data_IF_898749764115
#
_entry.id   IF_898749764115
#
_cell.length_a   1.000
_cell.length_b   1.000
_cell.length_c   1.000
_cell.angle_alpha   90.00
_cell.angle_beta   90.00
_cell.angle_gamma   90.00
#
_symmetry.space_group_name_H-M   'P 1'
#
loop_
_entity.id
_entity.type
_entity.pdbx_description
1 polymer ?
#
# COMPACT_ATOMS: atom_id res chain seq x y z
N UNK A 1 4.33 2.15 10.38
CA UNK A 1 4.26 1.35 9.53
C UNK A 1 5.57 0.41 9.32
N UNK A 2 6.82 0.52 8.82
CA UNK A 2 7.98 -0.20 8.92
C UNK A 2 8.46 -0.44 9.88
N UNK A 3 8.49 0.80 11.07
CA UNK A 3 9.44 0.23 12.80
C UNK A 3 8.26 -0.90 13.32
N UNK A 4 7.21 -0.76 13.10
CA UNK A 4 6.25 -1.60 14.07
C UNK A 4 5.79 -2.78 12.68
N UNK A 5 6.24 -3.12 11.78
CA UNK A 5 6.10 -4.18 11.19
C UNK A 5 7.50 -5.07 11.36
N UNK A 6 8.74 -4.41 11.21
CA UNK A 6 10.00 -5.22 11.86
C UNK A 6 10.63 -5.00 12.84
N UNK A 7 9.90 -4.31 14.07
CA UNK A 7 10.59 -4.18 15.18
C UNK A 7 11.94 -3.70 15.58
N UNK A 8 12.46 -3.29 14.28
CA UNK A 8 13.50 -1.95 14.21
C UNK A 8 13.86 -0.78 13.79
N UNK A 9 14.74 -0.12 14.56
CA UNK A 9 14.98 -0.26 16.07
C UNK A 9 14.07 -0.28 16.78
N UNK A 10 14.31 -0.96 17.93
CA UNK A 10 13.50 -0.97 18.83
C UNK A 10 12.68 -0.02 19.44
N UNK A 11 13.28 1.14 19.74
CA UNK A 11 12.55 2.43 20.58
C UNK A 11 11.60 3.08 19.23
N UNK A 12 12.19 2.60 18.16
CA UNK A 12 11.38 3.23 17.14
C UNK A 12 9.95 2.41 16.96
N UNK A 13 10.23 1.55 16.96
CA UNK A 13 9.27 -0.14 16.83
C UNK A 13 7.90 0.47 18.13
N UNK A 14 8.80 0.74 19.32
CA UNK A 14 7.92 1.11 20.55
C UNK A 14 7.16 2.34 20.54
N UNK A 15 7.95 3.31 19.86
CA UNK A 15 7.31 4.90 19.73
C UNK A 15 5.96 4.63 18.03
N UNK A 16 6.23 3.71 17.33
CA UNK A 16 5.37 3.45 15.98
C UNK A 16 3.85 2.72 16.92
N UNK A 17 4.14 1.91 17.67
CA UNK A 17 3.31 1.16 18.32
C UNK A 17 2.60 2.39 19.02
N UNK A 18 2.55 2.93 20.06
CA UNK A 18 1.97 4.08 20.55
C UNK A 18 1.05 5.00 19.82
N UNK A 19 1.86 5.22 18.56
CA UNK A 19 0.94 5.76 17.76
C UNK A 19 0.16 4.73 17.10
N UNK A 20 0.12 3.80 16.88
CA UNK A 20 -0.90 3.03 16.12
C UNK A 20 -2.86 2.87 17.84
N UNK A 21 -1.66 2.36 19.10
CA UNK A 21 -2.67 2.68 19.83
C UNK A 21 -3.65 3.88 20.22
N UNK A 22 -2.92 5.03 19.77
CA UNK A 22 -3.21 6.60 20.12
C UNK A 22 -4.54 6.26 19.53
N UNK A 23 -4.97 5.60 17.78
CA UNK A 23 -5.88 5.59 17.07
C UNK A 23 -6.87 4.90 17.65
N UNK A 24 -6.17 3.63 17.80
CA UNK A 24 -7.28 2.77 18.26
C UNK A 24 -7.66 2.55 19.64
N UNK A 25 -7.65 3.63 20.74
CA UNK A 25 -8.22 4.31 21.51
C UNK A 25 -9.23 5.28 21.79
N UNK A 26 -8.71 6.22 20.04
CA UNK A 26 -9.82 6.96 19.62
C UNK A 26 -9.48 8.35 19.95
N UNK A 27 -7.91 8.50 20.68
CA UNK A 27 -7.36 9.61 20.63
C UNK A 27 -7.45 10.81 19.31
N UNK A 28 -7.18 10.08 18.31
CA UNK A 28 -6.94 10.78 17.32
C UNK A 28 -7.49 9.83 15.91
N UNK A 29 -7.62 10.20 14.78
CA UNK A 29 -7.75 9.33 14.01
C UNK A 29 -5.77 9.50 13.13
N UNK A 30 -5.98 8.14 12.79
CA UNK A 30 -4.21 8.27 11.82
C UNK A 30 -4.62 8.29 10.41
N UNK A 31 -4.40 8.97 9.33
CA UNK A 31 -4.54 9.00 7.93
C UNK A 31 -3.73 8.78 7.59
N UNK A 32 -3.78 7.53 6.87
CA UNK A 32 -2.06 7.02 6.30
C UNK A 32 -2.28 7.41 4.44
N UNK A 33 -1.63 8.15 4.20
CA UNK A 33 -1.15 8.47 2.26
C UNK A 33 -0.80 7.02 1.93
N UNK A 34 -1.19 6.89 0.97
CA UNK A 34 -0.86 5.84 -0.43
C UNK A 34 0.75 5.71 -0.92
N UNK A 35 1.46 6.61 -0.42
CA UNK A 35 2.54 6.78 -0.71
C UNK A 35 3.56 6.46 0.40
N UNK A 36 3.16 6.48 1.61
CA UNK A 36 3.57 5.71 2.39
C UNK A 36 3.36 4.21 2.90
N UNK A 37 2.36 4.12 2.54
CA UNK A 37 2.15 2.57 1.81
C UNK A 37 3.31 2.23 0.87
N UNK A 38 3.27 2.65 -0.40
CA UNK A 38 4.35 2.13 -1.58
C UNK A 38 5.40 2.22 -0.85
N UNK A 39 6.02 2.96 -0.15
CA UNK A 39 7.00 2.91 0.46
C UNK A 39 7.62 2.05 1.22
N UNK A 40 6.46 1.51 2.42
CA UNK A 40 6.47 0.44 3.11
C UNK A 40 6.89 -0.92 2.32
N UNK A 41 5.75 -0.83 1.37
CA UNK A 41 6.27 -2.27 0.40
C UNK A 41 7.03 -2.31 0.27
N UNK A 42 7.66 -1.44 -0.72
CA UNK A 42 8.79 -1.82 -1.78
C UNK A 42 10.15 -1.59 -0.34
N UNK A 43 10.21 -0.89 0.58
CA UNK A 43 11.40 -1.00 1.58
C UNK A 43 11.21 -2.93 2.09
N UNK A 44 9.67 -3.28 2.57
CA UNK A 44 10.23 -4.46 3.24
C UNK A 44 10.13 -5.67 1.91
N UNK A 45 9.96 -5.28 0.54
CA UNK A 45 10.80 -6.39 -0.38
C UNK A 45 11.76 -6.41 -0.49
N UNK A 46 12.49 -5.05 -0.80
CA UNK A 46 13.85 -4.78 -1.33
C UNK A 46 14.46 -5.02 -0.64
N UNK A 47 14.37 -4.45 0.64
CA UNK A 47 16.02 -4.07 1.61
C UNK A 47 15.49 -5.05 2.89
N UNK A 48 14.36 -5.50 3.35
CA UNK A 48 14.10 -6.43 4.27
C UNK A 48 14.09 -8.29 3.94
N UNK A 49 13.82 -8.61 2.40
CA UNK A 49 14.27 -9.80 2.09
C UNK A 49 12.19 -10.22 1.96
N UNK A 50 11.50 -9.31 2.60
CA UNK A 50 9.94 -9.79 2.66
C UNK A 50 9.43 -10.22 1.64
N UNK A 51 8.77 -11.40 1.57
CA UNK A 51 7.51 -11.75 0.21
C UNK A 51 6.42 -10.93 0.00
N UNK A 52 6.68 -10.75 -1.35
CA UNK A 52 5.34 -9.56 -1.49
C UNK A 52 4.13 -9.77 -0.95
N UNK A 53 3.44 -11.37 -1.14
CA UNK A 53 2.24 -11.72 -0.54
C UNK A 53 2.59 -11.02 1.20
N UNK A 54 3.45 -11.78 1.70
CA UNK A 54 3.68 -11.10 3.39
C UNK A 54 3.48 -9.52 3.43
N UNK A 55 4.41 -9.29 2.81
CA UNK A 55 4.25 -7.53 2.79
C UNK A 55 3.10 -7.00 2.88
N UNK A 56 2.50 -7.16 1.63
CA UNK A 56 0.86 -6.83 1.59
C UNK A 56 -0.15 -7.42 2.33
N UNK A 57 -0.04 -8.78 2.71
CA UNK A 57 -1.08 -9.22 4.13
C UNK A 57 -0.81 -8.39 4.85
N UNK A 58 0.78 -8.25 5.41
CA UNK A 58 0.73 -7.37 7.08
C UNK A 58 0.81 -5.61 6.53
N UNK A 59 0.84 -5.20 5.49
CA UNK A 59 0.04 -3.78 5.69
C UNK A 59 -1.32 -3.82 5.48
N UNK A 60 -2.09 -4.58 4.93
CA UNK A 60 -3.19 -4.86 4.70
C UNK A 60 -3.80 -4.95 6.55
N UNK A 61 -3.58 -5.61 6.94
CA UNK A 61 -3.60 -6.10 8.65
C UNK A 61 -3.38 -4.67 9.37
N UNK A 62 -2.54 -3.77 9.06
CA UNK A 62 -1.81 -2.78 9.51
C UNK A 62 -2.89 -1.75 9.27
N UNK A 63 -3.27 -1.19 7.92
CA UNK A 63 -4.28 -0.47 7.52
C UNK A 63 -5.79 -0.87 8.30
N UNK A 64 -5.73 -2.22 8.76
CA UNK A 64 -7.04 -2.55 8.83
C UNK A 64 -8.16 -2.20 10.68
N UNK A 65 -6.74 -1.73 11.07
CA UNK A 65 -6.63 -1.45 12.65
C UNK A 65 -7.86 -0.19 12.91
N UNK A 66 -8.66 -0.15 14.43
CA UNK A 66 -9.23 0.84 14.62
C UNK A 66 -8.55 1.80 14.21
N UNK A 67 -9.60 3.20 13.98
CA UNK A 67 -8.67 4.41 14.23
C UNK A 67 -7.97 4.59 12.85
N UNK A 68 -7.44 4.29 11.83
CA UNK A 68 -6.77 3.97 10.95
C UNK A 68 -7.52 4.22 9.51
N UNK A 69 -6.89 5.67 9.07
CA UNK A 69 -8.01 6.16 7.48
C UNK A 69 -7.10 5.54 6.61
N UNK A 70 -7.12 4.65 5.67
CA UNK A 70 -6.36 5.06 4.74
C UNK A 70 -7.10 6.02 3.63
N UNK A 71 -5.83 6.94 2.92
CA UNK A 71 -6.84 7.79 1.80
C UNK A 71 -6.76 7.20 0.85
N UNK A 72 -7.25 7.25 -0.23
CA UNK A 72 -7.49 6.61 -1.56
C UNK A 72 -7.73 5.22 -1.61
N UNK A 73 -8.56 4.31 0.30
CA UNK A 73 -8.61 2.85 -0.14
C UNK A 73 -8.96 1.97 -1.26
N UNK A 74 -10.00 2.75 -1.91
CA UNK A 74 -10.98 2.54 -2.98
C UNK A 74 -10.02 2.34 -4.21
N UNK A 75 -8.60 2.66 -4.27
CA UNK A 75 -7.70 2.62 -5.13
C UNK A 75 -6.42 1.75 -4.66
N UNK A 76 -5.58 1.50 -3.91
CA UNK A 76 -4.83 1.33 -3.03
C UNK A 76 -5.23 -0.07 -2.49
N UNK A 77 -6.33 -0.14 -1.87
CA UNK A 77 -6.44 -1.61 -1.12
C UNK A 77 -6.29 -2.78 -2.10
N UNK A 78 -7.18 -2.38 -3.69
CA UNK A 78 -7.05 -4.02 -4.46
C UNK A 78 -5.46 -3.60 -5.30
N UNK A 79 -5.03 -2.54 -5.08
CA UNK A 79 -3.75 -2.57 -5.87
C UNK A 79 -2.31 -3.33 -4.91
N UNK A 80 -2.43 -3.66 -3.67
CA UNK A 80 -2.31 -3.48 -2.70
C UNK A 80 -1.83 -5.30 -2.66
N UNK A 81 -3.10 -5.92 -2.85
CA UNK A 81 -3.60 -7.12 -3.16
C UNK A 81 -2.72 -8.02 -4.61
N UNK A 82 -2.98 -7.01 -5.31
CA UNK A 82 -2.39 -7.36 -7.08
C UNK A 82 -1.33 -7.65 -6.78
N UNK A 83 -0.34 -6.39 -5.93
CA UNK A 83 1.26 -6.85 -5.87
C UNK A 83 1.58 -7.43 -5.25
N UNK A 84 1.12 -8.05 -4.65
CA UNK A 84 1.50 -9.09 -3.51
C UNK A 84 1.26 -10.73 -4.33
N UNK A 85 -0.19 -10.53 -5.34
CA UNK A 85 -0.04 -11.65 -6.24
C UNK A 85 1.31 -12.13 -7.00
N UNK A 86 2.24 -10.46 -7.22
CA UNK A 86 3.40 -10.24 -8.00
C UNK A 86 3.10 -10.26 -9.54
N UNK A 87 1.64 -9.63 -9.81
CA UNK A 87 0.63 -9.32 -10.85
C UNK A 87 1.53 -7.96 -11.99
N UNK A 88 1.51 -7.33 -11.13
CA UNK A 88 2.08 -5.77 -11.19
C UNK A 88 3.08 -5.11 -9.81
N UNK A 89 3.96 -4.21 -10.71
CA UNK A 89 4.24 -3.33 -9.11
C UNK A 89 2.80 -2.49 -8.46
N UNK A 90 3.36 -1.81 -7.26
CA UNK A 90 1.53 -1.59 -6.29
C UNK A 90 1.45 0.03 -7.17
N UNK A 91 2.71 0.86 -7.42
CA UNK A 91 2.20 1.83 -8.10
C UNK A 91 1.19 1.24 -9.77
N UNK A 92 1.25 0.64 -10.65
CA UNK A 92 1.29 0.26 -11.67
C UNK A 92 0.09 -0.10 -10.94
N UNK A 93 -0.53 -1.05 -10.19
CA UNK A 93 -1.72 -1.32 -9.75
C UNK A 93 -2.70 -0.59 -9.42
N UNK A 94 -1.83 0.37 -8.73
CA UNK A 94 -2.81 1.82 -8.00
C UNK A 94 -3.53 2.27 -9.05
N UNK A 95 -2.43 2.68 -10.43
CA UNK A 95 -2.91 3.61 -11.77
C UNK A 95 -3.74 2.87 -12.11
N UNK A 96 -3.81 1.62 -11.86
CA UNK A 96 -5.18 0.74 -13.23
C UNK A 96 -5.87 0.93 -12.48
N UNK A 97 -6.00 0.81 -11.16
CA UNK A 97 -7.28 0.47 -10.23
C UNK A 97 -7.83 2.03 -9.98
N UNK A 98 -7.32 3.28 -10.29
CA UNK A 98 -7.64 4.05 -10.46
C UNK A 98 -8.21 4.74 -11.62
N UNK A 99 -7.62 4.72 -12.36
CA UNK A 99 -7.41 5.00 -14.23
C UNK A 99 -9.12 3.56 -14.23
N UNK A 100 -9.27 2.27 -13.67
CA UNK A 100 -10.53 2.15 -13.87
C UNK A 100 -12.38 2.32 -13.39
N UNK A 101 -11.45 2.72 -12.18
CA UNK A 101 -12.89 3.60 -10.52
C UNK A 101 -13.19 4.92 -11.91
N UNK A 102 -12.37 5.79 -12.04
CA UNK A 102 -12.46 6.78 -12.86
C UNK A 102 -13.58 7.17 -14.06
N UNK A 103 -13.29 5.63 -14.91
CA UNK A 103 -13.13 5.49 -16.32
C UNK A 103 -12.24 6.55 -17.27
N UNK A 104 -10.97 6.57 -16.76
CA UNK A 104 -10.04 7.50 -17.11
C UNK A 104 -9.50 6.54 -18.23
N UNK A 105 -8.75 7.12 -19.41
CA UNK A 105 -7.47 6.14 -19.68
C UNK A 105 -6.00 6.16 -19.69
N UNK A 106 -5.35 5.52 -19.82
CA UNK A 106 -3.94 5.48 -19.14
C UNK A 106 -3.00 5.33 -20.11
N UNK A 107 -1.80 6.65 -20.00
CA UNK A 107 -0.56 6.92 -20.80
C UNK A 107 0.02 6.19 -19.76
N UNK A 108 0.92 4.89 -20.59
CA UNK A 108 2.14 4.53 -20.30
C UNK A 108 3.12 3.97 -21.02
N UNK A 109 4.73 3.74 -20.48
CA UNK A 109 5.79 3.25 -21.66
C UNK A 109 6.02 1.94 -20.96
N UNK A 110 5.39 1.20 -19.81
CA UNK A 110 5.44 0.31 -19.60
C UNK A 110 4.27 -1.16 -20.21
N UNK A 111 5.31 -1.59 -20.93
CA UNK A 111 4.61 -2.68 -21.66
C UNK A 111 3.89 -3.52 -20.90
N UNK A 112 4.13 -3.74 -19.45
CA UNK A 112 3.29 -5.11 -18.80
C UNK A 112 2.43 -4.37 -18.04
N UNK A 113 2.51 -3.41 -18.11
CA UNK A 113 1.67 -2.25 -17.35
C UNK A 113 -0.29 -2.43 -18.33
N UNK A 114 0.45 -1.83 -19.74
CA UNK A 114 -0.45 -1.70 -20.77
C UNK A 114 -1.07 -2.88 -21.24
N UNK A 115 -0.43 -4.23 -21.35
CA UNK A 115 -1.35 -5.25 -21.30
C UNK A 115 -2.45 -6.42 -19.98
N UNK A 116 -1.75 -5.72 -19.27
CA UNK A 116 -2.62 -5.46 -17.71
C UNK A 116 -3.49 -4.90 -17.22
N UNK A 117 -3.32 -3.47 -17.51
CA UNK A 117 -4.24 -2.31 -16.89
C UNK A 117 -5.84 -2.59 -17.61
N UNK A 118 -6.13 -3.08 -18.34
CA UNK A 118 -7.96 -3.39 -18.78
C UNK A 118 -8.31 -2.10 -18.71
N UNK A 119 -7.78 -1.09 -19.29
CA UNK A 119 -8.26 0.32 -19.44
C UNK A 119 -8.24 0.70 -20.90
N UNK A 120 -9.00 1.91 -21.57
CA UNK A 120 -8.72 2.17 -22.93
C UNK A 120 -7.04 3.27 -22.61
N UNK A 121 -6.08 2.55 -23.61
CA UNK A 121 -4.36 3.07 -23.19
C UNK A 121 -4.87 4.14 -24.26
N UNK A 122 -3.98 5.29 -23.75
CA UNK A 122 -3.82 6.76 -24.41
C UNK A 122 -2.84 6.83 -25.20
N UNK A 123 -2.53 7.35 -25.97
CA UNK A 123 -1.11 7.80 -27.03
C UNK A 123 0.48 7.71 -25.94
#
# INVERSE_FOLDING_TARGET
MLRLLTGDPPELAAQALEVFRGAEEGRYTLAVHPLAVAEAFYTLVSFYGVGRAEAAGALLDLLDREGVLLEDEEDLRPALEEAGKGGLSLVDAFLAHRARRQGAGLATLDRKLRRRAGVELLP
#
